data_IF_735193271298
#
_entry.id   IF_735193271298
#
_cell.length_a   1.000
_cell.length_b   1.000
_cell.length_c   1.000
_cell.angle_alpha   90.00
_cell.angle_beta   90.00
_cell.angle_gamma   90.00
#
_symmetry.space_group_name_H-M   'P 1'
#
loop_
_entity.id
_entity.type
_entity.pdbx_description
1 polymer ?
#
# COMPACT_ATOMS: atom_id res chain seq x y z
N UNK A 1 29.49 -12.77 -5.36
CA UNK A 1 28.69 -12.89 -6.71
C UNK A 1 27.45 -12.49 -6.26
N UNK A 2 26.40 -11.56 -6.72
CA UNK A 2 24.92 -11.50 -6.68
C UNK A 2 24.31 -12.59 -6.85
N UNK A 3 23.43 -13.67 -6.05
CA UNK A 3 22.80 -14.45 -6.71
C UNK A 3 21.41 -14.51 -6.90
N UNK A 4 20.63 -13.09 -6.08
CA UNK A 4 19.18 -12.97 -5.62
C UNK A 4 19.00 -11.69 -6.19
N UNK A 5 18.20 -11.16 -7.24
CA UNK A 5 17.50 -10.48 -7.07
C UNK A 5 16.32 -9.87 -6.15
N UNK A 6 15.94 -8.80 -5.41
CA UNK A 6 14.55 -8.47 -4.67
C UNK A 6 14.41 -7.27 -5.33
N UNK A 7 12.79 -7.51 -5.51
CA UNK A 7 12.39 -6.11 -5.92
C UNK A 7 11.01 -5.78 -5.13
N UNK A 8 11.07 -4.15 -4.94
CA UNK A 8 9.76 -3.52 -4.18
C UNK A 8 8.53 -3.72 -5.43
N UNK A 9 7.25 -4.10 -5.08
CA UNK A 9 6.24 -3.93 -5.97
C UNK A 9 5.97 -2.13 -6.06
N UNK A 10 5.87 -2.07 -5.43
CA UNK A 10 5.00 -0.35 -5.39
C UNK A 10 6.29 0.89 -5.70
N UNK A 11 6.18 1.23 -6.80
CA UNK A 11 6.55 2.44 -7.33
C UNK A 11 8.10 1.43 -8.10
N UNK A 12 7.85 0.44 -8.33
CA UNK A 12 9.15 -0.41 -8.60
C UNK A 12 8.73 -1.09 -10.15
N UNK A 13 7.44 -2.38 -9.42
CA UNK A 13 7.42 -2.98 -10.50
C UNK A 13 6.06 -2.45 -11.37
N UNK A 14 5.52 -1.37 -11.01
CA UNK A 14 4.19 -0.79 -11.11
C UNK A 14 4.24 0.93 -10.73
N UNK A 15 3.83 2.07 -11.73
CA UNK A 15 3.44 2.85 -11.12
C UNK A 15 1.95 3.26 -11.21
N UNK A 16 0.87 3.03 -10.00
CA UNK A 16 -0.74 3.64 -10.64
C UNK A 16 -0.70 4.36 -9.35
N UNK A 17 -1.15 6.04 -9.55
CA UNK A 17 -1.35 6.75 -8.73
C UNK A 17 -3.25 6.58 -8.21
N UNK A 18 -3.95 6.03 -9.30
CA UNK A 18 -5.37 5.42 -9.04
C UNK A 18 -5.24 4.28 -7.82
N UNK A 19 -4.25 3.32 -7.68
CA UNK A 19 -4.05 2.47 -6.62
C UNK A 19 -3.67 2.85 -5.40
N UNK A 20 -2.94 3.82 -5.34
CA UNK A 20 -2.36 4.89 -4.35
C UNK A 20 -3.27 5.43 -3.49
N UNK A 21 -4.60 5.98 -4.67
CA UNK A 21 -5.51 6.85 -3.58
C UNK A 21 -6.30 5.57 -3.40
N UNK A 22 -6.75 4.69 -3.67
CA UNK A 22 -7.75 3.68 -3.88
C UNK A 22 -7.48 3.31 -2.31
N UNK A 23 -5.69 2.62 -1.76
CA UNK A 23 -5.84 1.81 -0.46
C UNK A 23 -5.05 3.38 0.57
N UNK A 24 -5.46 4.57 0.04
CA UNK A 24 -5.68 5.40 0.86
C UNK A 24 -7.17 5.88 1.42
N UNK A 25 -7.84 5.29 0.21
CA UNK A 25 -9.54 5.86 0.30
C UNK A 25 -10.01 3.98 1.39
N UNK A 26 -9.26 2.89 1.51
CA UNK A 26 -9.71 1.51 2.03
C UNK A 26 -9.06 1.93 3.41
N UNK A 27 -8.08 2.73 3.43
CA UNK A 27 -7.66 2.72 4.64
C UNK A 27 -8.66 4.08 5.41
N UNK A 28 -9.35 5.33 4.68
CA UNK A 28 -10.23 5.34 6.06
C UNK A 28 -11.58 4.97 5.85
N UNK A 29 -11.80 3.96 5.36
CA UNK A 29 -13.26 3.46 5.15
C UNK A 29 -12.79 1.98 5.90
N UNK A 30 -11.66 1.31 6.28
CA UNK A 30 -11.66 0.89 7.46
C UNK A 30 -11.42 1.10 8.78
N UNK A 31 -10.92 2.40 9.01
CA UNK A 31 -10.94 2.99 10.26
C UNK A 31 -12.68 3.26 10.63
N UNK A 32 -13.34 4.05 9.74
CA UNK A 32 -14.42 4.47 9.85
C UNK A 32 -15.35 3.25 10.50
N UNK A 33 -15.40 2.43 10.02
CA UNK A 33 -16.25 0.88 10.06
C UNK A 33 -15.55 0.57 11.30
N UNK A 34 -14.37 0.62 11.33
CA UNK A 34 -14.06 -0.08 12.80
C UNK A 34 -14.48 0.80 14.32
N UNK A 35 -14.15 1.57 13.68
CA UNK A 35 -14.36 2.85 15.13
C UNK A 35 -16.15 3.23 15.26
N UNK A 36 -16.50 3.04 13.59
CA UNK A 36 -18.00 3.07 13.80
C UNK A 36 -18.26 4.59 13.93
N UNK A 37 -17.61 5.53 12.66
CA UNK A 37 -17.28 6.96 12.38
C UNK A 37 -17.95 7.29 11.30
N UNK A 38 -18.28 8.47 11.13
CA UNK A 38 -18.35 9.16 9.99
C UNK A 38 -17.14 8.97 9.49
N UNK A 39 -17.13 8.83 7.85
CA UNK A 39 -15.92 8.85 7.18
C UNK A 39 -14.97 9.69 7.04
N UNK A 40 -15.41 11.14 7.38
CA UNK A 40 -14.53 12.53 7.11
C UNK A 40 -14.06 12.27 8.56
N UNK A 41 -14.48 12.29 9.78
CA UNK A 41 -13.81 12.43 10.46
C UNK A 41 -12.55 10.99 10.86
N UNK A 42 -12.93 10.35 10.55
CA UNK A 42 -12.00 8.51 9.95
C UNK A 42 -10.70 9.34 8.92
N UNK A 43 -11.19 9.95 8.52
CA UNK A 43 -9.83 10.60 7.17
C UNK A 43 -9.15 12.02 7.86
N UNK A 44 -9.22 12.45 9.25
CA UNK A 44 -8.89 13.73 9.57
C UNK A 44 -8.15 12.82 10.13
N UNK A 45 -8.68 11.92 11.49
CA UNK A 45 -7.88 10.83 12.53
C UNK A 45 -6.64 10.19 11.73
N UNK A 46 -6.72 9.82 10.73
CA UNK A 46 -5.82 9.18 10.19
C UNK A 46 -4.54 10.28 9.49
N UNK A 47 -4.95 11.51 8.86
CA UNK A 47 -4.01 12.54 8.59
C UNK A 47 -3.43 13.18 10.11
N UNK A 48 -4.15 13.32 10.78
CA UNK A 48 -3.23 13.86 12.35
C UNK A 48 -2.23 12.39 12.68
N UNK A 49 -3.12 11.61 12.70
CA UNK A 49 -1.52 10.62 12.77
C UNK A 49 -0.62 10.26 12.17
N UNK A 50 -1.06 10.19 10.74
CA UNK A 50 0.58 10.69 9.82
C UNK A 50 0.91 11.54 9.81
N UNK A 51 0.51 12.98 10.33
CA UNK A 51 1.26 14.05 10.48
C UNK A 51 2.37 13.61 11.98
N UNK A 52 1.74 13.33 13.08
CA UNK A 52 2.34 12.66 14.19
C UNK A 52 2.75 11.82 13.82
N UNK A 53 3.33 10.83 13.12
CA UNK A 53 4.10 9.81 12.91
C UNK A 53 5.73 10.67 12.41
N UNK A 54 5.07 11.50 11.54
CA UNK A 54 6.38 11.91 9.93
C UNK A 54 7.20 12.73 11.31
N UNK A 55 6.66 13.32 12.20
CA UNK A 55 7.40 14.23 12.93
C UNK A 55 8.35 13.43 14.17
N UNK A 56 8.07 12.32 14.20
CA UNK A 56 8.76 11.38 14.88
C UNK A 56 9.83 10.77 14.36
N UNK A 57 9.67 10.48 13.10
CA UNK A 57 10.48 9.27 12.36
C UNK A 57 10.94 9.96 10.71
N UNK A 58 11.19 11.35 10.39
CA UNK A 58 11.51 11.90 9.26
C UNK A 58 10.63 11.05 7.79
N UNK A 59 10.28 10.05 7.88
CA UNK A 59 10.27 8.87 6.87
C UNK A 59 8.73 9.43 6.16
N UNK A 60 8.27 8.32 4.91
CA UNK A 60 6.53 8.43 4.53
C UNK A 60 6.01 7.31 5.55
N UNK A 61 5.16 7.95 6.34
CA UNK A 61 4.38 7.00 7.43
C UNK A 61 3.61 5.71 6.19
N UNK A 62 3.23 4.31 6.25
CA UNK A 62 2.80 3.18 6.11
C UNK A 62 1.05 3.59 6.47
N UNK A 63 0.39 3.11 6.00
CA UNK A 63 -0.66 2.97 5.93
C UNK A 63 -1.02 2.09 7.26
N UNK A 64 -0.69 0.37 6.95
CA UNK A 64 -0.48 -0.49 8.11
C UNK A 64 -0.02 0.02 9.33
N UNK A 65 0.89 1.12 9.60
CA UNK A 65 1.52 1.72 10.70
C UNK A 65 0.40 2.75 11.21
N UNK A 66 -0.25 3.28 10.34
CA UNK A 66 -1.58 4.25 11.15
C UNK A 66 -2.39 3.10 11.50
N UNK A 67 -2.86 2.34 11.06
CA UNK A 67 -4.16 1.77 11.40
C UNK A 67 -4.24 0.77 12.24
N UNK A 68 -2.55 0.16 12.71
CA UNK A 68 -1.61 -0.46 13.72
C UNK A 68 -2.24 0.24 15.13
N UNK A 69 -1.50 1.63 14.64
CA UNK A 69 -1.99 2.93 16.24
C UNK A 69 -3.32 2.85 16.74
N UNK A 70 -4.17 2.59 16.06
CA UNK A 70 -5.45 2.55 16.25
C UNK A 70 -6.09 1.28 16.80
N UNK A 71 -5.30 0.45 16.91
CA UNK A 71 -5.46 -1.11 17.51
C UNK A 71 -5.98 -2.22 16.38
N UNK A 72 -6.16 -1.34 14.88
CA UNK A 72 -6.63 -2.21 14.11
C UNK A 72 -5.60 -3.41 13.56
N UNK A 73 -5.62 -4.43 13.50
CA UNK A 73 -4.90 -5.57 13.08
C UNK A 73 -4.68 -5.37 11.39
N UNK A 74 -3.18 -5.71 11.09
CA UNK A 74 -3.05 -6.23 9.73
C UNK A 74 -3.69 -7.36 8.90
N UNK A 75 -4.04 -7.96 9.78
CA UNK A 75 -5.77 -8.93 9.14
C UNK A 75 -6.14 -8.43 8.84
N UNK A 76 -6.97 -7.58 9.71
CA UNK A 76 -7.88 -6.58 9.49
C UNK A 76 -8.09 -6.07 8.04
N UNK A 77 -6.89 -5.11 7.68
CA UNK A 77 -6.26 -4.74 7.11
C UNK A 77 -6.48 -4.48 5.65
N UNK A 78 -5.84 -6.02 5.72
CA UNK A 78 -5.87 -6.79 4.51
C UNK A 78 -6.99 -7.26 3.87
N UNK A 79 -7.51 -8.06 4.97
CA UNK A 79 -9.12 -8.63 3.94
C UNK A 79 -10.15 -7.16 3.80
N UNK A 80 -10.24 -6.00 4.73
CA UNK A 80 -11.11 -4.93 4.29
C UNK A 80 -10.45 -4.32 2.90
N UNK A 81 -9.08 -4.04 2.71
CA UNK A 81 -8.15 -3.26 1.51
C UNK A 81 -8.99 -4.53 -0.07
N UNK A 82 -8.45 -6.02 0.26
CA UNK A 82 -9.03 -6.96 -0.65
C UNK A 82 -10.13 -6.49 -1.19
N UNK A 83 -11.20 -6.61 0.00
CA UNK A 83 -12.62 -6.10 -0.30
C UNK A 83 -12.99 -4.97 -0.83
N UNK A 84 -12.27 -3.66 -0.71
CA UNK A 84 -12.49 -2.57 -1.38
C UNK A 84 -12.37 -2.09 -2.86
N UNK A 85 -11.42 -2.83 -3.19
CA UNK A 85 -10.79 -2.90 -5.21
C UNK A 85 -10.15 -4.08 -5.46
N UNK A 86 -10.00 -4.25 -6.78
CA UNK A 86 -9.33 -5.18 -7.30
C UNK A 86 -8.40 -4.28 -8.21
N UNK A 87 -6.36 -4.50 -7.92
CA UNK A 87 -5.80 -3.95 -8.76
C UNK A 87 -5.92 -4.18 -9.58
N UNK A 88 -6.34 -4.96 -10.49
CA UNK A 88 -6.43 -5.88 -12.31
C UNK A 88 -6.96 -4.30 -12.68
N UNK A 89 -7.83 -3.38 -11.95
CA UNK A 89 -8.87 -2.93 -12.54
C UNK A 89 -8.25 -1.60 -13.27
N UNK A 90 -6.73 -1.46 -12.47
CA UNK A 90 -5.93 -0.32 -12.87
C UNK A 90 -4.71 -0.99 -13.08
N UNK A 91 -4.42 -1.64 -13.61
CA UNK A 91 -2.86 -2.39 -14.26
C UNK A 91 -3.21 -2.86 -15.40
N UNK A 92 -2.35 -2.20 -16.02
CA UNK A 92 -1.99 -2.80 -17.60
C UNK A 92 -0.92 -3.55 -17.65
N UNK A 93 -0.59 -4.40 -18.95
CA UNK A 93 0.46 -5.20 -18.43
C UNK A 93 1.90 -4.19 -19.04
N UNK A 94 3.11 -4.36 -18.73
CA UNK A 94 3.92 -3.59 -19.36
C UNK A 94 5.13 -4.81 -19.83
N UNK A 95 5.00 -4.80 -21.61
CA UNK A 95 5.64 -5.75 -22.11
C UNK A 95 6.95 -5.55 -21.81
N UNK A 96 7.67 -4.04 -21.82
CA UNK A 96 8.95 -3.79 -21.45
C UNK A 96 9.59 -4.24 -20.11
N UNK A 97 9.07 -3.73 -19.05
CA UNK A 97 9.21 -4.88 -18.11
C UNK A 97 9.31 -6.15 -17.98
N UNK A 98 8.33 -6.76 -18.41
CA UNK A 98 7.93 -8.37 -18.55
C UNK A 98 9.68 -8.82 -18.96
N UNK A 99 10.16 -7.97 -20.55
CA UNK A 99 11.32 -8.68 -20.96
C UNK A 99 12.33 -8.35 -20.03
N UNK A 100 12.41 -7.61 -19.75
CA UNK A 100 13.47 -7.15 -18.48
C UNK A 100 13.63 -7.84 -17.52
N UNK A 101 12.64 -8.63 -17.04
CA UNK A 101 12.25 -9.68 -15.94
C UNK A 101 12.91 -10.65 -16.53
N UNK A 102 12.26 -11.25 -17.99
CA UNK A 102 12.66 -12.52 -18.22
C UNK A 102 14.23 -12.78 -18.63
N UNK A 103 15.03 -11.25 -19.08
CA UNK A 103 16.24 -11.29 -18.66
C UNK A 103 17.19 -11.91 -18.09
N UNK A 104 16.52 -10.84 -16.36
CA UNK A 104 17.37 -11.12 -15.00
C UNK A 104 17.22 -12.66 -14.95
N UNK A 105 16.33 -13.60 -14.96
CA UNK A 105 15.77 -14.34 -14.42
C UNK A 105 16.79 -15.66 -15.17
N UNK A 106 17.19 -15.35 -16.34
CA UNK A 106 18.50 -16.13 -16.94
C UNK A 106 19.58 -16.59 -15.86
N UNK A 107 20.03 -15.32 -15.37
CA UNK A 107 21.09 -15.06 -14.37
C UNK A 107 21.06 -15.15 -13.07
N UNK A 108 19.77 -14.37 -12.82
CA UNK A 108 19.73 -14.52 -11.09
C UNK A 108 18.53 -15.38 -10.99
N UNK A 109 18.30 -15.58 -9.81
CA UNK A 109 16.58 -15.84 -9.12
C UNK A 109 16.17 -14.56 -8.82
N UNK A 110 15.01 -14.65 -8.87
CA UNK A 110 14.15 -13.39 -9.06
C UNK A 110 13.38 -13.85 -8.02
#
# INVERSE_FOLDING_TARGET
MIKVIIFDLDGTLYKSKEIAEKFARAAHYTLSKFKNIPLDDARKLIEEKRQQIEKEYSDSVPQTLILNSFGISTEFWHKENIDFFDPRDYLTKDEKLKKSLDGLKKRYRL
#
